data_IF_641183847490
#
_entry.id   IF_641183847490
#
_cell.length_a   1.000
_cell.length_b   1.000
_cell.length_c   1.000
_cell.angle_alpha   90.00
_cell.angle_beta   90.00
_cell.angle_gamma   90.00
#
_symmetry.space_group_name_H-M   'P 1'
#
loop_
_entity.id
_entity.type
_entity.pdbx_description
1 polymer ?
#
# COMPACT_ATOMS: atom_id res chain seq x y z
N UNK A 1 -5.41 12.26 6.26
CA UNK A 1 -5.49 10.99 6.58
C UNK A 1 -4.71 9.73 5.64
N UNK A 2 -5.08 10.30 3.98
CA UNK A 2 -4.65 9.18 2.94
C UNK A 2 -3.43 9.30 2.85
N UNK A 3 -2.60 10.27 2.43
CA UNK A 3 -1.03 10.45 2.00
C UNK A 3 0.04 9.74 2.96
N UNK A 4 0.09 9.67 4.33
CA UNK A 4 1.07 8.66 4.81
C UNK A 4 0.25 7.42 5.04
N UNK A 5 -0.90 6.67 4.86
CA UNK A 5 -1.22 5.56 4.50
C UNK A 5 -0.28 5.05 3.33
N UNK A 6 -0.66 5.77 2.05
CA UNK A 6 -0.04 5.61 1.07
C UNK A 6 1.39 4.98 1.19
N UNK A 7 2.15 6.17 1.40
CA UNK A 7 3.33 6.13 1.68
C UNK A 7 4.45 4.76 2.57
N UNK A 8 2.86 4.41 3.35
CA UNK A 8 3.05 3.53 4.52
C UNK A 8 3.27 2.02 3.85
N UNK A 9 1.95 2.03 3.24
CA UNK A 9 1.84 0.77 1.73
C UNK A 9 3.10 0.46 1.18
N UNK A 10 3.17 1.59 0.57
CA UNK A 10 4.33 1.29 -0.44
C UNK A 10 5.45 0.83 -0.10
N UNK A 11 6.08 1.16 1.01
CA UNK A 11 7.32 0.85 1.80
C UNK A 11 7.19 -0.38 2.28
N UNK A 12 6.37 -1.16 2.97
CA UNK A 12 6.04 -2.60 3.58
C UNK A 12 6.16 -3.15 2.04
N UNK A 13 5.30 -2.72 0.81
CA UNK A 13 5.57 -3.76 -0.51
C UNK A 13 6.76 -3.84 -1.02
N UNK A 14 7.49 -2.26 -0.95
CA UNK A 14 9.06 -2.58 -1.49
C UNK A 14 9.61 -3.52 0.07
N UNK A 15 9.96 -3.33 0.71
CA UNK A 15 10.92 -4.21 1.82
C UNK A 15 10.43 -6.01 1.92
N UNK A 16 9.31 -5.89 1.44
CA UNK A 16 8.44 -7.50 1.65
C UNK A 16 8.06 -7.87 0.15
N UNK A 17 7.69 -9.51 0.03
CA UNK A 17 7.11 -10.05 -0.85
C UNK A 17 5.04 -9.30 -0.74
N UNK A 18 4.85 -8.58 0.00
CA UNK A 18 3.19 -8.49 -0.18
C UNK A 18 2.64 -7.78 -0.93
N UNK A 19 1.64 -7.93 -1.50
CA UNK A 19 0.51 -7.00 -2.17
C UNK A 19 0.80 -5.76 -1.62
N UNK A 20 -0.25 -5.15 -2.72
CA UNK A 20 -0.44 -3.63 -1.84
C UNK A 20 -1.62 -4.06 -1.26
N UNK A 21 -2.69 -4.84 -1.39
CA UNK A 21 -3.75 -5.35 -0.37
C UNK A 21 -3.26 -5.96 0.79
N UNK A 22 -2.75 -6.95 1.08
CA UNK A 22 -1.82 -7.33 2.06
C UNK A 22 -0.94 -6.30 2.66
N UNK A 23 -0.79 -5.30 2.62
CA UNK A 23 0.12 -4.06 2.74
C UNK A 23 -0.74 -3.28 3.47
N UNK A 24 -1.41 -3.04 2.89
CA UNK A 24 -2.87 -2.04 3.74
C UNK A 24 -3.63 -3.26 4.82
N UNK A 25 -3.73 -4.45 4.48
CA UNK A 25 -4.25 -5.39 5.90
C UNK A 25 -2.71 -5.23 7.23
N UNK A 26 -1.33 -5.28 6.83
CA UNK A 26 -0.65 -4.85 7.95
C UNK A 26 -0.81 -3.49 8.71
N UNK A 27 -0.85 -2.29 7.83
CA UNK A 27 -1.04 -1.11 8.00
C UNK A 27 -2.53 -0.69 9.10
N UNK A 28 -3.39 -1.63 8.60
CA UNK A 28 -4.78 -1.70 9.21
C UNK A 28 -4.37 -2.42 10.59
N UNK A 29 -3.66 -3.00 10.97
CA UNK A 29 -3.67 -4.17 12.12
C UNK A 29 -2.57 -2.56 13.26
N UNK A 30 -1.96 -1.96 12.81
CA UNK A 30 -1.91 -1.05 13.52
C UNK A 30 -2.02 0.51 13.74
N UNK A 31 -3.31 0.46 12.79
CA UNK A 31 -3.82 1.71 12.70
C UNK A 31 -4.97 1.27 12.09
N UNK A 32 -6.38 1.34 12.75
CA UNK A 32 -7.82 0.79 12.03
C UNK A 32 -8.25 1.26 10.74
N UNK A 33 -8.34 2.94 11.26
CA UNK A 33 -8.57 4.13 10.03
C UNK A 33 -7.63 4.28 8.75
N UNK A 34 -6.82 2.89 8.65
CA UNK A 34 -5.74 2.67 7.90
C UNK A 34 -7.00 2.86 6.23
N UNK A 35 -7.30 4.32 5.77
CA UNK A 35 -7.92 4.06 4.71
C UNK A 35 -7.27 4.85 2.99
N UNK A 36 -6.70 4.48 1.86
CA UNK A 36 -6.38 5.57 1.04
C UNK A 36 -7.53 5.92 0.26
N UNK A 37 -7.63 6.86 -0.26
CA UNK A 37 -8.67 7.50 -1.06
C UNK A 37 -8.59 5.77 -2.47
N UNK A 38 -9.39 6.04 -2.82
CA UNK A 38 -9.50 5.21 -4.18
C UNK A 38 -8.31 5.98 -5.30
N UNK A 39 -8.00 7.19 -5.60
CA UNK A 39 -7.14 7.39 -6.38
C UNK A 39 -5.42 6.69 -5.82
N UNK A 40 -5.05 6.81 -4.90
CA UNK A 40 -4.08 6.48 -3.70
C UNK A 40 -4.26 5.03 -3.98
N UNK A 41 -5.32 4.11 -3.97
CA UNK A 41 -5.29 2.59 -3.94
C UNK A 41 -5.32 2.38 -5.63
N UNK A 42 -5.40 2.78 -6.42
CA UNK A 42 -4.66 2.72 -7.86
C UNK A 42 -3.71 2.87 -7.81
N UNK A 43 -2.78 4.27 -7.37
CA UNK A 43 -1.88 4.31 -7.31
C UNK A 43 -0.76 3.05 -6.60
N UNK A 44 -1.37 2.68 -6.12
CA UNK A 44 -0.70 1.13 -4.97
C UNK A 44 -0.70 -0.17 -6.38
N UNK A 45 -1.67 -0.40 -6.72
CA UNK A 45 -1.77 -0.60 -7.69
C UNK A 45 -1.20 -0.88 -8.78
N UNK A 46 -0.79 -0.10 -9.51
CA UNK A 46 -0.22 0.55 -10.65
C UNK A 46 1.90 0.75 -9.94
N UNK A 47 1.72 0.57 -8.89
CA UNK A 47 3.07 0.37 -7.90
C UNK A 47 3.71 -1.12 -8.06
N UNK A 48 2.71 -1.76 -7.73
CA UNK A 48 2.57 -2.95 -7.45
C UNK A 48 2.97 -4.08 -8.90
N UNK A 49 2.44 -3.57 -10.18
CA UNK A 49 2.52 -3.92 -11.12
C UNK A 49 3.92 -4.11 -11.87
N UNK A 50 4.15 -2.47 -11.58
CA UNK A 50 5.98 -1.95 -12.02
C UNK A 50 6.85 -2.82 -10.77
N UNK A 51 6.32 -3.39 -10.08
CA UNK A 51 7.47 -4.20 -9.37
C UNK A 51 7.55 -5.31 -9.91
N UNK A 52 6.55 -5.69 -10.44
CA UNK A 52 6.64 -6.96 -11.25
C UNK A 52 7.27 -7.00 -12.59
N UNK A 53 7.43 -6.40 -13.25
CA UNK A 53 8.28 -5.85 -14.25
C UNK A 53 10.01 -5.53 -14.09
N UNK A 54 10.10 -5.67 -12.80
CA UNK A 54 11.72 -5.72 -12.93
C UNK A 54 12.49 -7.01 -11.94
#
# INVERSE_FOLDING_TARGET
MSRSVTVAVAYIMTVTNLNWKESLKVVKAGRAVANPNLGFQKQLQEFETLRVAE
#
